data_IF_923377028439
#
_entry.id   IF_923377028439
#
_cell.length_a   1.000
_cell.length_b   1.000
_cell.length_c   1.000
_cell.angle_alpha   90.00
_cell.angle_beta   90.00
_cell.angle_gamma   90.00
#
_symmetry.space_group_name_H-M   'P 1'
#
loop_
_entity.id
_entity.type
_entity.pdbx_description
1 polymer ?
#
# COMPACT_ATOMS: atom_id res chain seq x y z
N UNK A 1 -18.06 57.32 29.99
CA UNK A 1 -17.58 56.51 30.70
C UNK A 1 -17.59 54.70 30.59
N UNK A 2 -16.59 53.92 29.86
CA UNK A 2 -17.00 53.33 29.04
C UNK A 2 -16.97 51.89 29.62
N UNK A 3 -17.60 50.93 29.55
CA UNK A 3 -17.74 49.76 30.15
C UNK A 3 -16.85 48.98 29.76
N UNK A 4 -15.69 49.12 29.17
CA UNK A 4 -14.57 48.20 28.81
C UNK A 4 -13.45 49.09 30.06
N UNK A 5 -13.27 49.68 30.48
CA UNK A 5 -12.82 50.32 31.80
C UNK A 5 -13.21 49.49 32.98
N UNK A 6 -14.31 49.00 32.86
CA UNK A 6 -15.42 48.46 34.28
C UNK A 6 -14.90 46.79 34.08
N UNK A 7 -15.25 46.32 32.47
CA UNK A 7 -14.63 45.17 32.34
C UNK A 7 -12.90 45.40 32.35
N UNK A 8 -11.85 45.75 32.19
CA UNK A 8 -10.68 45.92 32.75
C UNK A 8 -10.84 45.18 34.08
N UNK A 9 -11.17 46.63 34.81
CA UNK A 9 -11.14 46.04 36.34
C UNK A 9 -12.34 45.06 37.34
N UNK A 10 -12.56 44.56 36.60
CA UNK A 10 -13.25 43.33 36.76
C UNK A 10 -12.73 42.07 36.91
N UNK A 11 -11.62 42.28 34.97
CA UNK A 11 -10.54 41.46 34.84
C UNK A 11 -9.34 41.17 36.08
N UNK A 12 -9.17 42.19 36.23
CA UNK A 12 -8.26 42.62 37.63
C UNK A 12 -8.15 41.97 39.13
N UNK A 13 -9.70 42.32 39.04
CA UNK A 13 -9.99 42.03 40.74
C UNK A 13 -10.52 40.21 41.11
N UNK A 14 -10.25 39.52 39.83
CA UNK A 14 -10.43 38.02 39.82
C UNK A 14 -9.25 37.16 39.74
N UNK A 15 -7.77 38.15 39.92
CA UNK A 15 -6.73 37.38 39.92
C UNK A 15 -5.79 37.62 41.73
N UNK A 16 -6.97 37.22 42.35
CA UNK A 16 -6.15 37.50 43.93
C UNK A 16 -5.72 36.42 44.39
N UNK A 17 -5.71 34.96 43.86
CA UNK A 17 -4.75 33.60 43.90
C UNK A 17 -3.68 33.47 43.99
N UNK A 18 -3.16 34.30 42.91
CA UNK A 18 -1.47 34.27 41.91
C UNK A 18 -0.45 34.32 42.75
N UNK A 19 -0.81 34.81 43.99
CA UNK A 19 0.40 35.10 44.83
C UNK A 19 1.90 34.26 45.04
N UNK A 20 1.25 33.04 45.06
CA UNK A 20 2.00 31.97 45.10
C UNK A 20 3.15 31.40 43.80
N UNK A 21 1.94 31.05 43.21
CA UNK A 21 2.71 30.23 41.57
C UNK A 21 3.24 31.08 40.74
N UNK A 22 3.64 32.08 40.80
CA UNK A 22 5.06 32.69 39.94
C UNK A 22 6.90 31.71 40.10
N UNK A 23 6.70 31.89 41.74
CA UNK A 23 8.14 31.28 42.03
C UNK A 23 8.88 30.17 41.41
N UNK A 24 8.39 29.18 40.66
CA UNK A 24 8.38 27.91 40.03
C UNK A 24 8.62 27.52 38.77
N UNK A 25 8.73 28.80 37.71
CA UNK A 25 9.22 28.66 36.46
C UNK A 25 10.56 28.91 36.55
N UNK A 26 11.47 27.85 36.32
CA UNK A 26 12.90 27.53 36.20
C UNK A 26 13.73 27.41 37.07
N UNK A 27 13.21 27.01 38.14
CA UNK A 27 13.66 25.97 39.55
C UNK A 27 14.17 24.49 38.95
N UNK A 28 15.24 23.98 39.18
CA UNK A 28 15.75 22.79 38.82
C UNK A 28 16.19 21.92 39.93
N UNK A 29 15.93 20.82 40.05
CA UNK A 29 15.92 20.21 41.72
C UNK A 29 17.70 19.25 41.59
N UNK A 30 18.24 19.96 43.04
CA UNK A 30 19.73 18.94 43.04
C UNK A 30 19.23 17.29 42.87
N UNK A 31 20.39 16.40 42.58
CA UNK A 31 19.79 15.24 42.21
C UNK A 31 20.61 14.50 43.63
N UNK A 32 21.41 15.30 45.08
CA UNK A 32 21.72 14.94 45.73
C UNK A 32 20.62 14.82 47.37
N UNK A 33 19.78 16.16 47.01
CA UNK A 33 18.94 16.80 48.26
C UNK A 33 17.27 16.85 47.90
N UNK A 34 17.08 16.85 46.75
CA UNK A 34 16.23 16.96 45.62
C UNK A 34 15.49 18.35 45.72
N UNK A 35 16.29 19.15 47.22
CA UNK A 35 15.80 20.59 46.78
C UNK A 35 15.64 21.71 45.73
N UNK A 36 14.85 22.29 45.13
CA UNK A 36 14.85 22.88 43.95
C UNK A 36 15.59 24.23 43.74
N UNK A 37 16.55 24.30 42.72
CA UNK A 37 17.67 25.63 43.19
C UNK A 37 17.13 26.29 41.49
N UNK A 38 17.55 27.69 41.04
CA UNK A 38 17.41 28.19 40.10
C UNK A 38 18.59 27.75 39.11
N UNK A 39 18.76 28.20 37.78
CA UNK A 39 19.87 27.33 36.91
C UNK A 39 21.08 28.04 37.32
N UNK A 40 21.09 29.33 37.77
CA UNK A 40 22.20 29.32 38.06
C UNK A 40 22.89 29.15 39.37
N UNK A 41 22.13 28.82 40.38
CA UNK A 41 22.69 28.56 41.69
C UNK A 41 22.42 27.09 41.80
N UNK A 42 22.10 26.07 41.17
CA UNK A 42 22.05 24.73 41.17
C UNK A 42 23.48 23.92 41.20
N UNK A 43 24.28 24.59 40.12
CA UNK A 43 25.78 24.07 39.93
C UNK A 43 27.03 24.54 41.28
N UNK A 44 26.49 25.56 41.68
CA UNK A 44 27.43 26.23 43.03
C UNK A 44 26.61 25.19 44.36
N UNK A 45 25.49 25.20 44.50
CA UNK A 45 24.68 23.96 45.71
C UNK A 45 25.32 22.54 45.07
N UNK A 46 25.09 22.31 44.13
CA UNK A 46 25.61 20.55 43.67
C UNK A 46 26.93 20.38 44.35
N UNK A 47 27.84 21.32 44.22
CA UNK A 47 29.15 20.97 44.67
C UNK A 47 29.09 21.20 45.86
N UNK A 48 28.65 21.63 47.27
CA UNK A 48 28.47 21.79 48.18
C UNK A 48 27.76 20.70 48.55
N UNK A 49 26.70 20.13 48.30
CA UNK A 49 25.80 18.86 48.78
C UNK A 49 26.59 17.69 48.09
N UNK A 50 26.90 17.51 47.31
CA UNK A 50 27.79 16.55 46.98
C UNK A 50 29.18 16.42 47.62
N UNK A 51 29.75 17.56 48.55
CA UNK A 51 30.89 17.42 49.64
C UNK A 51 30.56 16.93 50.77
N UNK A 52 28.94 16.65 51.02
CA UNK A 52 28.53 16.75 52.32
C UNK A 52 28.32 15.04 52.06
N UNK A 53 27.79 14.17 50.93
CA UNK A 53 27.65 13.21 50.97
C UNK A 53 29.23 12.53 51.17
N UNK A 54 29.07 10.88 51.80
CA UNK A 54 30.26 10.04 51.53
C UNK A 54 30.43 9.86 50.11
N UNK A 55 31.96 9.90 49.88
CA UNK A 55 31.51 9.54 48.68
C UNK A 55 31.76 7.92 47.84
N UNK A 56 31.36 7.95 46.68
CA UNK A 56 31.19 6.67 45.93
C UNK A 56 32.40 5.94 45.70
N UNK A 57 32.46 4.54 45.72
CA UNK A 57 34.01 3.52 45.67
C UNK A 57 34.19 4.52 44.52
N UNK A 58 33.87 4.86 43.18
CA UNK A 58 34.43 5.19 41.82
C UNK A 58 34.91 6.14 42.24
N UNK A 59 34.30 7.60 43.18
CA UNK A 59 34.75 8.77 43.36
C UNK A 59 36.30 8.21 44.25
N UNK A 60 35.99 7.44 45.61
CA UNK A 60 36.90 7.27 45.88
C UNK A 60 38.46 6.68 45.03
N UNK A 61 38.17 6.25 43.84
CA UNK A 61 39.06 5.88 43.23
C UNK A 61 39.88 6.73 42.32
N UNK A 62 38.76 7.57 42.06
CA UNK A 62 39.01 8.97 41.37
C UNK A 62 39.48 9.87 42.11
N UNK A 63 39.96 10.48 43.18
CA UNK A 63 40.46 10.73 44.44
C UNK A 63 41.75 10.74 44.97
N UNK A 64 42.06 9.16 44.85
CA UNK A 64 43.42 8.24 45.15
C UNK A 64 44.21 9.08 44.31
N UNK A 65 44.35 8.98 42.78
CA UNK A 65 44.79 9.40 41.69
C UNK A 65 45.28 10.95 41.58
N UNK A 66 44.16 11.63 41.25
CA UNK A 66 43.98 13.19 41.63
C UNK A 66 44.48 13.86 43.28
N UNK A 67 44.56 12.92 44.23
CA UNK A 67 45.64 13.65 45.00
C UNK A 67 47.18 13.46 45.26
N UNK A 68 47.62 12.64 44.23
CA UNK A 68 48.82 12.34 43.58
C UNK A 68 49.74 13.18 42.74
N UNK A 69 48.52 14.21 42.21
CA UNK A 69 49.05 15.46 40.58
C UNK A 69 48.92 16.77 41.88
N UNK A 70 47.76 16.69 42.69
CA UNK A 70 47.69 18.59 43.19
C UNK A 70 48.76 18.83 44.29
N UNK A 71 49.87 18.31 44.62
CA UNK A 71 50.83 19.15 45.17
C UNK A 71 51.83 19.78 44.31
N UNK A 72 50.55 21.19 44.29
CA UNK A 72 51.12 22.48 42.81
C UNK A 72 51.80 23.08 44.95
N UNK A 73 53.38 22.63 44.71
CA UNK A 73 54.49 23.61 45.73
C UNK A 73 54.69 24.90 44.82
N UNK A 74 54.03 25.96 45.48
CA UNK A 74 54.37 27.34 45.05
C UNK A 74 55.80 27.67 44.91
N UNK A 75 55.73 27.92 43.61
CA UNK A 75 57.29 28.17 43.40
C UNK A 75 58.18 29.38 44.60
N UNK A 76 58.95 28.70 44.79
CA UNK A 76 59.66 30.12 45.29
C UNK A 76 60.52 31.18 44.50
N UNK A 77 60.59 32.56 45.43
CA UNK A 77 60.14 33.70 44.55
C UNK A 77 61.63 33.67 43.81
N UNK A 78 63.10 32.88 44.18
CA UNK A 78 64.45 32.57 43.60
C UNK A 78 63.53 31.46 42.17
N UNK A 79 63.02 30.85 42.30
CA UNK A 79 62.39 30.07 41.14
C UNK A 79 61.63 30.69 40.59
N UNK A 80 60.78 31.76 40.35
CA UNK A 80 60.36 32.70 40.22
C UNK A 80 60.94 33.67 39.09
N UNK A 81 62.04 34.60 39.89
CA UNK A 81 62.93 35.78 39.36
C UNK A 81 63.59 34.25 38.07
N UNK A 82 64.41 33.31 38.72
CA UNK A 82 65.37 32.65 37.80
C UNK A 82 64.08 32.13 36.20
N UNK A 83 62.60 31.72 36.67
CA UNK A 83 62.49 31.83 35.25
C UNK A 83 61.86 33.17 34.73
N UNK A 84 61.34 33.83 35.77
CA UNK A 84 61.33 35.36 34.63
C UNK A 84 62.61 35.88 33.69
N UNK A 85 64.05 35.75 34.23
CA UNK A 85 64.87 35.82 33.58
C UNK A 85 65.31 34.78 32.47
N UNK A 86 64.97 33.89 33.03
CA UNK A 86 65.03 32.57 32.14
C UNK A 86 64.30 33.03 30.59
N UNK A 87 62.96 33.53 30.64
CA UNK A 87 61.93 33.05 29.78
C UNK A 87 62.86 34.46 28.89
N UNK A 88 63.11 35.61 29.75
CA UNK A 88 63.49 37.07 29.03
C UNK A 88 65.13 36.35 28.24
N UNK A 89 65.81 35.39 28.40
CA UNK A 89 67.04 34.93 27.98
C UNK A 89 66.56 33.90 26.72
N UNK A 90 65.73 33.55 27.03
CA UNK A 90 65.23 32.48 25.46
C UNK A 90 64.63 33.61 24.62
N UNK A 91 63.79 34.83 25.01
CA UNK A 91 63.14 35.87 24.07
C UNK A 91 64.54 36.57 23.13
N UNK A 92 65.30 36.83 24.19
CA UNK A 92 66.80 37.83 23.56
C UNK A 92 67.40 36.73 22.90
N UNK A 93 68.25 35.64 23.08
CA UNK A 93 69.26 35.28 22.76
C UNK A 93 68.63 34.05 21.84
N UNK A 94 67.39 33.44 21.53
CA UNK A 94 66.90 32.58 20.66
C UNK A 94 65.32 32.40 20.10
N UNK A 95 64.56 33.20 20.17
CA UNK A 95 63.24 33.50 19.21
C UNK A 95 63.07 34.35 18.59
N UNK A 96 63.87 35.69 18.85
CA UNK A 96 64.27 36.25 17.55
C UNK A 96 64.85 37.90 18.76
N UNK A 97 65.81 38.44 18.10
CA UNK A 97 66.44 39.32 18.29
C UNK A 97 66.01 40.63 17.24
N UNK A 98 65.18 41.27 18.16
CA UNK A 98 64.74 42.45 17.35
C UNK A 98 65.40 43.83 17.76
N UNK A 99 65.06 43.69 19.42
CA UNK A 99 65.74 45.10 19.42
C UNK A 99 66.44 45.03 20.97
N UNK A 100 67.91 45.55 20.99
CA UNK A 100 68.81 46.07 22.36
C UNK A 100 69.48 45.07 22.37
N UNK A 101 70.34 44.14 21.85
CA UNK A 101 70.91 43.55 22.48
C UNK A 101 72.33 43.26 23.23
N UNK A 102 72.97 44.67 22.90
CA UNK A 102 74.02 44.91 23.52
C UNK A 102 73.76 45.34 25.27
N UNK A 103 72.92 46.41 25.48
CA UNK A 103 72.77 46.17 26.83
C UNK A 103 72.17 45.04 27.66
N UNK A 104 71.75 44.26 26.81
CA UNK A 104 70.95 42.73 27.06
C UNK A 104 71.91 41.76 27.59
N UNK A 105 72.93 41.78 26.29
CA UNK A 105 74.38 41.33 26.29
C UNK A 105 75.50 41.38 27.23
N UNK A 106 75.62 42.45 27.41
CA UNK A 106 76.55 43.38 29.14
C UNK A 106 75.71 43.00 30.06
N UNK A 107 74.28 43.11 30.32
CA UNK A 107 73.52 42.27 31.72
C UNK A 107 74.38 40.61 32.12
N UNK A 108 73.86 39.82 30.84
CA UNK A 108 73.91 38.81 31.06
C UNK A 108 75.78 38.38 30.94
N UNK A 109 76.48 39.32 30.63
CA UNK A 109 78.08 39.05 30.74
C UNK A 109 78.43 39.46 32.35
N UNK A 110 77.86 40.54 33.00
CA UNK A 110 78.16 40.53 33.96
C UNK A 110 77.21 40.20 35.44
N UNK A 111 76.51 39.06 34.62
CA UNK A 111 76.05 37.56 35.70
C UNK A 111 77.26 36.78 35.84
N UNK A 112 76.82 36.32 37.11
CA UNK A 112 78.13 34.73 37.73
C UNK A 112 77.99 33.89 36.68
N UNK A 113 78.96 33.03 36.26
CA UNK A 113 79.24 32.20 35.53
C UNK A 113 78.33 30.92 35.73
N UNK A 114 78.30 30.47 37.05
CA UNK A 114 77.19 29.71 37.75
C UNK A 114 76.23 29.83 37.67
N UNK A 115 75.42 31.08 37.51
CA UNK A 115 74.13 31.40 37.24
C UNK A 115 73.88 31.18 36.07
N UNK A 116 74.17 31.80 35.22
CA UNK A 116 74.09 31.74 33.40
C UNK A 116 74.03 30.02 33.50
N UNK A 117 74.97 29.20 33.31
CA UNK A 117 75.14 27.59 33.54
C UNK A 117 74.22 27.24 33.61
N UNK A 118 73.64 27.58 35.21
CA UNK A 118 72.40 27.06 35.68
C UNK A 118 70.80 27.19 34.69
N UNK A 119 70.91 28.64 34.21
CA UNK A 119 69.77 28.81 33.21
C UNK A 119 69.51 28.36 32.27
N UNK A 120 70.67 28.28 32.11
CA UNK A 120 70.75 27.22 30.13
C UNK A 120 71.07 26.03 30.26
N UNK A 121 71.59 25.44 31.11
CA UNK A 121 71.11 24.29 31.46
C UNK A 121 69.83 23.50 31.83
N UNK A 122 68.95 24.71 32.26
CA UNK A 122 67.53 24.44 33.10
C UNK A 122 66.84 24.95 31.53
N UNK A 123 67.31 25.45 30.74
CA UNK A 123 66.57 25.69 29.43
C UNK A 123 66.50 24.71 28.35
N UNK A 124 67.95 23.46 28.58
CA UNK A 124 68.03 22.34 27.60
C UNK A 124 67.02 21.30 28.01
N UNK A 125 66.97 21.36 29.29
CA UNK A 125 66.11 20.27 30.18
C UNK A 125 65.06 20.77 29.95
N UNK A 126 63.60 22.10 29.85
CA UNK A 126 62.58 22.50 29.73
C UNK A 126 62.37 22.33 28.19
N UNK A 127 63.36 22.45 27.19
CA UNK A 127 62.94 22.64 26.15
C UNK A 127 62.70 20.88 25.65
N UNK A 128 63.65 20.07 26.28
CA UNK A 128 63.72 18.53 26.04
C UNK A 128 62.61 17.88 26.53
N UNK A 129 61.71 18.54 27.55
CA UNK A 129 60.80 17.81 28.18
C UNK A 129 59.58 18.50 27.44
N UNK A 130 59.28 20.03 26.96
CA UNK A 130 58.29 20.24 26.16
C UNK A 130 58.83 19.24 24.51
N UNK A 131 59.47 19.07 23.68
CA UNK A 131 59.59 18.66 22.71
C UNK A 131 59.06 17.23 22.90
N UNK A 132 59.55 16.45 23.79
CA UNK A 132 58.58 15.07 24.58
C UNK A 132 57.67 15.23 24.46
N UNK A 133 56.81 16.01 25.20
CA UNK A 133 55.50 16.20 25.57
C UNK A 133 54.90 16.68 24.19
N UNK A 134 55.35 17.31 23.42
CA UNK A 134 54.75 18.00 21.69
C UNK A 134 54.91 16.63 20.61
N UNK A 135 55.89 15.77 20.88
CA UNK A 135 55.88 14.26 20.09
C UNK A 135 54.64 13.23 21.25
N UNK A 136 54.40 13.11 22.04
CA UNK A 136 53.48 12.32 22.78
C UNK A 136 51.55 13.08 22.09
N UNK A 137 51.86 14.43 22.03
CA UNK A 137 50.52 15.15 21.71
C UNK A 137 50.68 14.82 20.33
N UNK A 138 51.44 15.22 19.17
CA UNK A 138 50.96 14.56 18.07
C UNK A 138 50.93 13.20 17.94
N UNK A 139 51.68 12.56 17.98
CA UNK A 139 51.09 10.31 18.41
C UNK A 139 49.78 10.44 18.39
N UNK A 140 49.02 11.59 19.76
CA UNK A 140 48.25 11.46 20.15
C UNK A 140 46.27 11.82 18.70
N UNK A 141 47.25 13.13 18.68
CA UNK A 141 46.52 13.66 17.62
C UNK A 141 46.14 12.62 16.52
N UNK A 142 47.29 12.16 15.90
CA UNK A 142 47.19 11.45 14.78
C UNK A 142 46.12 10.03 15.04
N UNK A 143 46.28 9.82 16.33
CA UNK A 143 45.29 8.57 16.52
C UNK A 143 44.51 9.02 16.55
N UNK A 144 43.63 10.12 17.45
CA UNK A 144 42.08 10.38 17.09
C UNK A 144 41.62 11.12 16.20
N UNK A 145 42.55 11.56 15.20
CA UNK A 145 42.27 11.54 13.63
C UNK A 145 42.28 10.72 12.74
N UNK A 146 42.60 9.66 12.97
CA UNK A 146 42.69 7.93 12.23
C UNK A 146 41.43 7.90 13.27
N UNK A 147 41.16 7.51 14.35
CA UNK A 147 39.80 7.38 14.66
C UNK A 147 38.40 8.10 14.58
N UNK A 148 38.70 9.42 14.43
CA UNK A 148 37.66 10.41 13.90
C UNK A 148 37.29 9.94 12.14
N UNK A 149 38.38 9.58 11.36
CA UNK A 149 37.94 9.03 10.30
C UNK A 149 37.48 7.81 9.94
N UNK A 150 37.53 7.59 10.62
CA UNK A 150 36.69 5.43 11.20
C UNK A 150 35.44 5.85 11.13
N UNK A 151 34.68 6.32 12.95
CA UNK A 151 33.80 6.78 12.67
C UNK A 151 33.47 7.42 11.60
N UNK A 152 33.96 8.42 10.97
CA UNK A 152 33.47 9.03 9.60
C UNK A 152 32.67 8.00 8.74
N UNK A 153 33.69 7.03 8.21
CA UNK A 153 33.33 5.86 7.19
C UNK A 153 32.05 4.68 8.21
N UNK A 154 31.48 4.86 9.66
CA UNK A 154 31.11 3.83 9.99
C UNK A 154 29.50 4.82 10.39
N UNK A 155 29.41 5.78 10.31
CA UNK A 155 28.38 6.84 9.83
C UNK A 155 27.48 6.91 8.51
N UNK A 156 28.48 7.04 7.72
CA UNK A 156 28.24 6.56 6.22
C UNK A 156 27.65 5.67 5.83
N UNK A 157 28.54 4.14 6.37
CA UNK A 157 27.49 2.91 5.89
C UNK A 157 26.05 2.85 7.05
N UNK A 158 26.58 3.24 8.32
CA UNK A 158 24.91 3.57 9.14
C UNK A 158 23.49 4.68 8.27
N UNK A 159 23.95 5.15 7.22
CA UNK A 159 23.17 5.89 7.02
C UNK A 159 23.11 5.58 5.49
N UNK A 160 23.64 4.67 4.70
CA UNK A 160 23.33 3.82 3.77
C UNK A 160 22.69 2.67 4.05
N UNK A 161 22.70 2.31 5.38
CA UNK A 161 21.74 1.03 5.80
C UNK A 161 20.43 1.75 5.85
N UNK A 162 20.49 2.50 6.87
CA UNK A 162 19.24 3.43 7.02
C UNK A 162 18.29 3.52 5.63
N UNK A 163 18.94 4.12 4.89
CA UNK A 163 18.48 4.26 3.55
C UNK A 163 17.65 3.03 2.90
N UNK A 164 18.57 1.99 3.21
CA UNK A 164 18.30 0.40 2.39
C UNK A 164 17.00 0.31 3.20
N UNK A 165 17.37 0.46 4.75
CA UNK A 165 15.91 -0.04 5.18
C UNK A 165 14.49 0.90 5.23
N UNK A 166 15.01 1.96 4.70
CA UNK A 166 13.53 2.98 4.22
C UNK A 166 12.84 2.05 3.01
N UNK A 167 14.11 2.23 2.21
CA UNK A 167 13.76 2.28 1.00
C UNK A 167 12.54 0.06 0.87
N UNK A 168 13.12 -0.28 1.94
CA UNK A 168 13.19 -2.12 2.05
C UNK A 168 11.57 -1.90 3.17
N UNK A 169 11.43 -1.25 3.65
CA UNK A 169 10.12 -0.73 4.48
C UNK A 169 8.83 0.29 3.48
N UNK A 170 9.18 0.93 2.51
CA UNK A 170 8.45 1.44 1.26
C UNK A 170 7.84 0.10 0.72
N UNK A 171 8.62 -0.52 0.32
CA UNK A 171 8.15 -1.88 -0.73
C UNK A 171 7.13 -2.78 0.37
N UNK A 172 7.76 -3.20 1.25
CA UNK A 172 6.47 -3.81 2.53
C UNK A 172 4.85 -3.02 2.51
N UNK A 173 5.11 -1.68 2.28
CA UNK A 173 3.85 -1.09 2.62
C UNK A 173 3.31 -1.16 0.76
N UNK A 174 4.04 -1.31 -0.08
CA UNK A 174 2.95 -1.43 -1.23
C UNK A 174 2.77 -3.10 -1.98
N UNK A 175 3.34 -3.75 -1.06
CA UNK A 175 2.79 -4.94 -1.44
C UNK A 175 2.12 -5.72 -0.34
N UNK A 176 2.37 -5.16 1.09
CA UNK A 176 0.57 -5.37 1.82
C UNK A 176 -0.44 -4.31 0.83
N UNK A 177 -0.43 -3.05 0.79
CA UNK A 177 -1.68 -2.69 -0.21
C UNK A 177 -2.00 -3.70 -1.09
N UNK A 178 -1.14 -4.03 -2.28
CA UNK A 178 -1.52 -4.56 -3.13
C UNK A 178 -2.24 -6.63 -2.83
N UNK A 179 -1.58 -6.73 -1.99
CA UNK A 179 -2.29 -7.96 -1.06
C UNK A 179 -3.74 -7.51 -0.59
N UNK A 180 -3.40 -6.67 0.18
CA UNK A 180 -5.06 -5.77 0.74
C UNK A 180 -5.86 -5.69 -0.68
N UNK A 181 -5.83 -5.25 -1.77
CA UNK A 181 -6.70 -4.99 -2.58
C UNK A 181 -6.94 -6.84 -3.51
N UNK A 182 -5.68 -7.32 -3.86
CA UNK A 182 -6.14 -8.76 -4.25
C UNK A 182 -6.90 -9.58 -3.52
N UNK A 183 -6.94 -9.37 -2.11
CA UNK A 183 -7.88 -10.21 -1.28
C UNK A 183 -9.41 -9.72 -1.48
N UNK A 184 -9.45 -8.00 -1.26
CA UNK A 184 -10.86 -7.28 -1.92
C UNK A 184 -11.32 -8.24 -3.32
N UNK A 185 -10.44 -8.22 -4.37
CA UNK A 185 -10.61 -8.44 -5.32
C UNK A 185 -11.24 -10.10 -5.60
N UNK A 186 -10.20 -10.85 -4.57
CA UNK A 186 -10.87 -12.43 -4.38
C UNK A 186 -12.30 -12.58 -3.95
N UNK A 187 -12.36 -11.53 -2.83
CA UNK A 187 -14.03 -11.73 -2.19
C UNK A 187 -15.06 -11.09 -3.12
N UNK A 188 -15.07 -9.96 -3.96
CA UNK A 188 -15.66 -9.79 -5.04
C UNK A 188 -16.03 -10.85 -5.68
N UNK A 189 -15.21 -11.41 -6.38
CA UNK A 189 -15.21 -12.49 -7.06
C UNK A 189 -15.70 -13.89 -6.59
N UNK A 190 -15.97 -14.15 -5.59
CA UNK A 190 -16.33 -15.22 -4.65
C UNK A 190 -17.84 -14.50 -4.63
N UNK A 191 -18.11 -13.66 -3.91
CA UNK A 191 -19.44 -13.38 -3.98
C UNK A 191 -20.46 -13.37 -5.76
N UNK A 192 -19.30 -12.90 -6.74
CA UNK A 192 -20.28 -12.90 -7.69
C UNK A 192 -20.47 -14.31 -8.30
N UNK A 193 -19.54 -15.14 -8.06
CA UNK A 193 -19.67 -16.44 -8.35
C UNK A 193 -20.93 -16.82 -7.50
N UNK A 194 -20.69 -16.93 -6.45
CA UNK A 194 -22.16 -17.01 -5.38
C UNK A 194 -23.40 -17.02 -6.02
N UNK A 195 -23.57 -15.21 -6.36
CA UNK A 195 -24.46 -14.90 -7.17
C UNK A 195 -24.92 -15.66 -8.69
N UNK A 196 -24.01 -16.06 -9.40
CA UNK A 196 -23.89 -16.38 -10.74
C UNK A 196 -24.18 -17.64 -10.62
N UNK A 197 -23.90 -19.07 -10.02
CA UNK A 197 -24.40 -20.21 -9.19
C UNK A 197 -25.87 -20.65 -8.49
N UNK A 198 -26.02 -19.05 -7.99
CA UNK A 198 -27.77 -19.05 -7.36
C UNK A 198 -28.69 -18.72 -9.00
N UNK A 199 -27.94 -17.83 -9.76
CA UNK A 199 -28.93 -18.08 -11.05
C UNK A 199 -28.80 -19.22 -12.14
N UNK A 200 -27.80 -20.02 -11.97
CA UNK A 200 -27.97 -20.84 -12.98
C UNK A 200 -28.77 -21.78 -12.30
N UNK A 201 -28.83 -22.27 -10.94
CA UNK A 201 -29.50 -23.11 -10.44
C UNK A 201 -30.73 -22.68 -10.91
N UNK A 202 -31.39 -21.89 -10.87
CA UNK A 202 -33.01 -21.14 -10.99
C UNK A 202 -33.02 -21.26 -12.26
N UNK A 203 -31.93 -20.89 -13.15
CA UNK A 203 -32.16 -21.60 -14.44
C UNK A 203 -32.36 -22.65 -14.93
N UNK A 204 -31.58 -23.72 -14.31
CA UNK A 204 -31.62 -25.21 -14.39
C UNK A 204 -33.58 -25.11 -13.70
N UNK A 205 -33.39 -24.90 -12.73
CA UNK A 205 -35.05 -25.56 -12.16
C UNK A 205 -35.92 -25.04 -13.04
N UNK A 206 -35.56 -23.66 -14.22
CA UNK A 206 -36.67 -23.64 -14.99
C UNK A 206 -36.80 -23.92 -16.10
N UNK A 207 -35.70 -24.34 -17.03
CA UNK A 207 -35.39 -25.19 -17.86
C UNK A 207 -35.95 -27.29 -17.53
N UNK A 208 -35.97 -27.56 -16.02
CA UNK A 208 -36.67 -28.70 -16.13
C UNK A 208 -37.81 -28.93 -15.77
N UNK A 209 -38.25 -27.29 -15.68
CA UNK A 209 -40.14 -27.59 -15.66
C UNK A 209 -40.84 -27.19 -16.82
N UNK A 210 -39.62 -26.27 -18.17
CA UNK A 210 -40.17 -26.03 -19.27
C UNK A 210 -40.04 -27.33 -19.92
N UNK A 211 -39.01 -28.38 -20.07
CA UNK A 211 -39.11 -29.72 -20.21
C UNK A 211 -40.71 -30.59 -20.23
N UNK A 212 -40.75 -30.34 -18.69
CA UNK A 212 -41.88 -30.90 -18.28
C UNK A 212 -43.09 -30.94 -19.03
N UNK A 213 -43.37 -29.58 -19.76
CA UNK A 213 -44.20 -28.67 -20.11
C UNK A 213 -44.28 -29.81 -21.75
N UNK A 214 -42.99 -29.20 -22.27
CA UNK A 214 -42.57 -29.58 -23.51
C UNK A 214 -43.35 -31.32 -23.70
N UNK A 215 -42.66 -32.21 -22.68
CA UNK A 215 -43.26 -33.46 -22.72
C UNK A 215 -44.70 -34.14 -22.68
N UNK A 216 -45.29 -33.10 -21.89
CA UNK A 216 -46.49 -33.07 -21.55
C UNK A 216 -47.57 -32.85 -22.79
N UNK A 217 -47.19 -31.65 -23.71
CA UNK A 217 -47.77 -30.83 -24.74
C UNK A 217 -47.33 -32.10 -25.70
N UNK A 218 -46.57 -32.70 -26.07
CA UNK A 218 -45.84 -33.71 -26.98
C UNK A 218 -46.71 -34.94 -27.17
N UNK A 219 -46.95 -35.31 -25.62
CA UNK A 219 -48.10 -36.40 -25.09
C UNK A 219 -48.96 -36.09 -26.12
N UNK A 220 -50.10 -34.49 -25.60
CA UNK A 220 -51.36 -34.47 -26.23
C UNK A 220 -51.21 -34.46 -27.98
N UNK A 221 -50.20 -33.98 -28.34
CA UNK A 221 -50.03 -34.29 -29.97
C UNK A 221 -50.01 -35.45 -30.52
N UNK A 222 -48.95 -36.33 -29.56
CA UNK A 222 -49.24 -37.37 -30.48
C UNK A 222 -50.49 -38.08 -29.91
N UNK A 223 -51.32 -37.69 -28.59
CA UNK A 223 -53.32 -38.45 -28.79
C UNK A 223 -53.78 -37.69 -30.02
N UNK A 224 -53.70 -36.48 -30.31
CA UNK A 224 -54.37 -35.88 -31.42
C UNK A 224 -54.28 -36.41 -32.57
N UNK A 225 -52.86 -36.46 -32.73
CA UNK A 225 -52.57 -37.42 -34.26
C UNK A 225 -53.42 -38.88 -34.36
N UNK A 226 -53.34 -39.00 -33.03
CA UNK A 226 -54.13 -40.98 -33.29
C UNK A 226 -55.57 -40.93 -33.75
N UNK A 227 -56.14 -39.73 -33.32
CA UNK A 227 -57.94 -39.48 -33.03
C UNK A 227 -57.88 -38.84 -34.45
N UNK A 228 -56.80 -37.99 -34.80
CA UNK A 228 -57.02 -37.48 -36.23
C UNK A 228 -56.96 -38.73 -37.30
N UNK A 229 -55.79 -39.70 -37.37
CA UNK A 229 -55.59 -41.11 -37.95
C UNK A 229 -56.71 -42.02 -37.62
N UNK A 230 -57.35 -41.43 -37.01
CA UNK A 230 -59.11 -42.65 -36.48
C UNK A 230 -59.88 -42.31 -37.22
N UNK A 231 -60.45 -40.71 -36.88
CA UNK A 231 -61.36 -39.82 -37.78
C UNK A 231 -61.15 -40.12 -39.35
N UNK A 232 -59.86 -39.91 -40.09
CA UNK A 232 -60.01 -40.39 -40.76
C UNK A 232 -59.68 -41.47 -41.90
N UNK A 233 -60.10 -42.54 -40.78
CA UNK A 233 -60.59 -43.80 -41.20
C UNK A 233 -61.29 -43.87 -40.94
N UNK A 234 -62.53 -43.67 -40.09
CA UNK A 234 -63.69 -43.98 -40.24
C UNK A 234 -64.63 -42.35 -41.73
N UNK A 235 -63.76 -41.54 -41.64
CA UNK A 235 -64.49 -40.79 -43.01
C UNK A 235 -64.22 -41.61 -44.01
N UNK A 236 -63.25 -42.16 -44.14
CA UNK A 236 -63.00 -43.21 -45.75
C UNK A 236 -64.06 -44.19 -45.76
N UNK A 237 -64.27 -45.00 -44.33
CA UNK A 237 -65.24 -45.81 -43.87
C UNK A 237 -66.78 -45.20 -44.44
N UNK A 238 -66.94 -44.29 -43.43
CA UNK A 238 -68.23 -43.42 -44.02
C UNK A 238 -68.55 -43.42 -45.78
N UNK A 239 -67.43 -42.90 -46.29
CA UNK A 239 -67.75 -42.34 -47.91
C UNK A 239 -67.56 -44.06 -48.15
N UNK A 240 -67.09 -44.63 -48.27
CA UNK A 240 -67.49 -46.06 -48.51
C UNK A 240 -68.80 -46.51 -48.75
N UNK A 241 -69.36 -46.46 -47.44
CA UNK A 241 -70.66 -46.90 -47.16
C UNK A 241 -71.70 -46.06 -47.72
N UNK A 242 -71.63 -44.75 -48.06
CA UNK A 242 -72.08 -43.44 -48.61
C UNK A 242 -71.93 -43.78 -50.29
N UNK A 243 -70.93 -43.93 -50.67
CA UNK A 243 -70.71 -45.14 -52.58
C UNK A 243 -71.48 -46.36 -52.43
N UNK A 244 -71.33 -47.08 -51.63
CA UNK A 244 -72.17 -47.84 -51.64
C UNK A 244 -74.02 -48.31 -51.58
N UNK A 245 -73.69 -47.18 -50.63
CA UNK A 245 -75.69 -46.94 -50.54
C UNK A 245 -76.19 -46.50 -52.24
N UNK A 246 -74.99 -45.04 -52.19
CA UNK A 246 -75.21 -44.47 -53.51
C UNK A 246 -75.49 -45.95 -55.10
N UNK A 247 -75.16 -46.64 -54.81
CA UNK A 247 -74.80 -47.61 -56.10
C UNK A 247 -75.74 -48.78 -55.44
N UNK A 248 -76.09 -48.97 -54.29
CA UNK A 248 -77.57 -49.56 -54.24
C UNK A 248 -79.26 -48.47 -54.58
N UNK A 249 -79.05 -47.54 -54.42
CA UNK A 249 -80.10 -46.79 -54.52
C UNK A 249 -79.65 -46.71 -56.45
N UNK A 250 -78.55 -46.42 -56.86
CA UNK A 250 -78.43 -46.65 -58.25
C UNK A 250 -78.75 -47.92 -58.86
N UNK A 251 -78.88 -49.13 -58.23
CA UNK A 251 -79.46 -50.42 -58.54
C UNK A 251 -81.06 -50.25 -58.68
N UNK A 252 -81.05 -49.75 -57.51
CA UNK A 252 -83.07 -49.72 -56.92
C UNK A 252 -83.72 -48.52 -57.88
N UNK A 253 -83.19 -47.66 -58.40
CA UNK A 253 -83.73 -47.08 -59.39
C UNK A 253 -83.57 -47.34 -60.68
N UNK A 254 -82.50 -48.23 -61.28
CA UNK A 254 -82.63 -49.17 -62.36
C UNK A 254 -83.86 -49.86 -62.40
N UNK A 255 -83.93 -50.86 -61.51
CA UNK A 255 -84.92 -51.82 -61.12
C UNK A 255 -86.26 -51.14 -61.07
N UNK A 256 -86.85 -50.08 -60.85
CA UNK A 256 -87.80 -49.44 -60.84
C UNK A 256 -87.79 -48.97 -62.02
N UNK A 257 -87.04 -48.46 -62.92
CA UNK A 257 -87.22 -48.06 -64.12
C UNK A 257 -87.14 -49.15 -64.76
N UNK A 258 -86.72 -50.24 -64.64
CA UNK A 258 -87.38 -51.51 -65.46
C UNK A 258 -88.61 -51.86 -65.30
N UNK A 259 -89.15 -51.88 -64.48
CA UNK A 259 -90.67 -52.05 -63.58
C UNK A 259 -91.24 -51.05 -64.48
N UNK A 260 -90.94 -49.47 -64.55
CA UNK A 260 -91.27 -48.30 -64.93
C UNK A 260 -91.85 -48.86 -66.56
N UNK A 261 -90.60 -49.36 -67.28
CA UNK A 261 -90.63 -49.89 -68.66
C UNK A 261 -91.23 -50.67 -69.02
N UNK A 262 -91.94 -51.87 -68.01
CA UNK A 262 -92.85 -52.67 -68.24
C UNK A 262 -94.26 -51.92 -68.04
N UNK A 263 -94.21 -50.97 -67.26
CA UNK A 263 -95.73 -50.43 -67.14
C UNK A 263 -96.48 -48.90 -68.14
N UNK A 264 -95.52 -48.73 -68.77
CA UNK A 264 -95.41 -47.25 -69.12
C UNK A 264 -95.10 -46.99 -71.11
N UNK A 265 -95.59 -47.92 -72.17
CA UNK A 265 -95.99 -47.45 -73.21
C UNK A 265 -96.88 -46.39 -73.17
N UNK A 266 -96.83 -45.82 -74.43
CA UNK A 266 -97.52 -44.78 -74.45
C UNK A 266 -97.95 -43.12 -73.26
N UNK A 267 -97.21 -42.44 -73.66
CA UNK A 267 -97.55 -41.23 -74.31
C UNK A 267 -96.21 -40.37 -75.09
N UNK A 268 -96.20 -39.16 -75.81
CA UNK A 268 -95.20 -38.76 -77.08
C UNK A 268 -95.67 -37.36 -76.72
N UNK A 269 -94.56 -36.58 -77.00
CA UNK A 269 -94.34 -35.28 -77.01
C UNK A 269 -93.36 -34.30 -76.27
N UNK A 270 -92.44 -33.22 -75.89
CA UNK A 270 -91.84 -32.29 -77.23
C UNK A 270 -92.88 -30.97 -76.70
N UNK A 271 -92.26 -29.77 -76.82
CA UNK A 271 -90.87 -29.06 -77.25
C UNK A 271 -91.05 -27.68 -76.35
N UNK A 272 -89.90 -27.07 -77.10
CA UNK A 272 -88.09 -27.06 -76.56
C UNK A 272 -87.41 -26.01 -76.49
N UNK A 273 -85.94 -26.08 -76.07
CA UNK A 273 -85.23 -24.74 -75.78
C UNK A 273 -85.57 -24.08 -74.74
N UNK A 274 -84.26 -22.85 -74.26
CA UNK A 274 -83.49 -22.89 -74.37
C UNK A 274 -82.45 -21.97 -73.50
N UNK A 275 -81.22 -22.13 -73.74
CA UNK A 275 -80.04 -21.09 -73.28
C UNK A 275 -80.03 -20.33 -71.39
N UNK A 276 -78.47 -20.71 -71.53
CA UNK A 276 -77.53 -20.31 -70.81
C UNK A 276 -77.31 -19.23 -69.62
N UNK A 277 -76.63 -19.51 -68.50
CA UNK A 277 -75.64 -18.61 -67.96
C UNK A 277 -75.74 -17.83 -66.86
N UNK A 278 -74.74 -17.73 -66.08
CA UNK A 278 -74.72 -16.34 -64.90
C UNK A 278 -75.50 -16.28 -63.95
N UNK A 279 -75.17 -15.77 -62.57
CA UNK A 279 -73.65 -15.44 -62.45
C UNK A 279 -73.94 -15.73 -60.39
N UNK A 280 -72.80 -15.22 -59.83
CA UNK A 280 -72.76 -15.48 -58.22
C UNK A 280 -73.35 -14.57 -58.12
N UNK A 281 -73.55 -14.51 -56.33
CA UNK A 281 -74.10 -13.31 -55.15
C UNK A 281 -74.24 -14.20 -54.05
N UNK A 282 -73.57 -13.88 -52.93
CA UNK A 282 -73.03 -12.27 -52.81
C UNK A 282 -73.05 -11.74 -51.16
N UNK A 283 -72.83 -12.20 -50.01
CA UNK A 283 -72.09 -11.94 -49.01
C UNK A 283 -73.79 -11.75 -48.16
N UNK A 284 -73.86 -11.17 -46.94
CA UNK A 284 -72.96 -10.75 -45.78
C UNK A 284 -73.55 -10.62 -44.28
N UNK A 285 -72.70 -11.01 -43.12
CA UNK A 285 -72.71 -10.65 -41.94
C UNK A 285 -71.11 -10.24 -41.33
N UNK A 286 -71.48 -8.91 -40.02
CA UNK A 286 -70.29 -8.71 -39.61
C UNK A 286 -70.16 -8.43 -38.26
N UNK A 287 -69.34 -8.21 -37.56
CA UNK A 287 -68.47 -7.73 -36.39
C UNK A 287 -67.31 -8.66 -35.82
N UNK A 288 -65.73 -7.95 -35.74
CA UNK A 288 -65.58 -6.78 -35.04
C UNK A 288 -65.18 -7.06 -33.66
N UNK A 289 -63.91 -6.73 -33.13
CA UNK A 289 -63.00 -6.83 -33.71
C UNK A 289 -61.25 -7.56 -33.44
N UNK A 290 -59.97 -7.97 -33.36
CA UNK A 290 -59.27 -6.89 -32.44
C UNK A 290 -58.05 -6.85 -33.00
N UNK A 291 -56.88 -6.27 -32.99
CA UNK A 291 -55.47 -6.16 -32.98
C UNK A 291 -54.80 -7.19 -32.56
N UNK A 292 -53.69 -7.73 -32.92
CA UNK A 292 -52.15 -7.34 -33.27
C UNK A 292 -51.74 -7.86 -33.93
N UNK A 293 -50.68 -6.87 -35.02
CA UNK A 293 -49.23 -6.69 -35.42
C UNK A 293 -48.52 -7.72 -34.60
N UNK A 294 -47.36 -8.32 -35.03
CA UNK A 294 -46.17 -7.68 -35.75
C UNK A 294 -45.36 -8.53 -36.98
N UNK A 295 -45.12 -7.88 -37.85
CA UNK A 295 -43.73 -8.57 -39.15
C UNK A 295 -43.36 -10.08 -38.47
N UNK A 296 -43.00 -10.55 -39.39
CA UNK A 296 -41.48 -12.15 -38.91
C UNK A 296 -39.96 -11.35 -39.31
N UNK A 297 -39.41 -11.65 -38.93
CA UNK A 297 -37.87 -11.02 -39.88
C UNK A 297 -37.13 -12.33 -40.29
N UNK A 298 -36.57 -12.67 -41.42
CA UNK A 298 -35.83 -13.66 -42.51
C UNK A 298 -34.87 -14.26 -41.16
N UNK A 299 -34.18 -15.18 -42.00
CA UNK A 299 -33.42 -15.83 -41.88
C UNK A 299 -31.79 -15.26 -42.07
N UNK A 300 -31.02 -14.92 -41.07
CA UNK A 300 -29.49 -14.46 -41.54
C UNK A 300 -28.70 -15.60 -40.88
N UNK A 301 -27.90 -15.91 -41.71
CA UNK A 301 -26.75 -17.17 -41.46
C UNK A 301 -25.67 -16.43 -40.49
N UNK A 302 -25.31 -16.46 -39.31
CA UNK A 302 -24.15 -15.83 -38.78
C UNK A 302 -23.08 -17.26 -38.33
N UNK A 303 -21.96 -17.38 -38.86
CA UNK A 303 -21.07 -18.04 -39.07
C UNK A 303 -20.65 -17.76 -37.65
N UNK A 304 -20.37 -18.26 -36.42
CA UNK A 304 -19.13 -18.16 -35.83
C UNK A 304 -17.76 -18.34 -36.08
N UNK A 305 -17.75 -16.79 -36.66
CA UNK A 305 -15.83 -16.96 -36.34
C UNK A 305 -15.22 -17.26 -35.12
N UNK A 306 -14.23 -17.95 -35.38
CA UNK A 306 -13.57 -18.03 -33.79
C UNK A 306 -12.30 -17.48 -34.31
N UNK A 307 -12.39 -16.01 -33.46
CA UNK A 307 -11.63 -14.93 -32.75
C UNK A 307 -10.96 -15.40 -31.71
N UNK A 308 -10.02 -15.92 -32.15
CA UNK A 308 -8.34 -16.25 -31.24
C UNK A 308 -7.66 -15.19 -30.35
N UNK A 309 -8.23 -14.85 -29.46
CA UNK A 309 -7.70 -13.82 -28.78
C UNK A 309 -6.19 -14.19 -28.14
N UNK A 310 -5.05 -13.76 -28.95
CA UNK A 310 -3.62 -13.89 -28.84
C UNK A 310 -3.76 -13.74 -27.30
N UNK A 311 -3.12 -14.40 -26.77
CA UNK A 311 -2.72 -14.52 -25.03
C UNK A 311 -1.46 -12.88 -25.18
N UNK A 312 -1.47 -11.94 -24.28
CA UNK A 312 -0.14 -11.08 -24.54
C UNK A 312 1.15 -12.00 -24.34
N UNK A 313 1.86 -11.66 -24.80
CA UNK A 313 3.14 -12.50 -24.66
C UNK A 313 3.80 -11.81 -23.02
N UNK A 314 4.28 -12.32 -22.48
CA UNK A 314 4.74 -11.95 -21.67
C UNK A 314 6.45 -11.79 -21.82
N UNK A 315 6.59 -10.55 -22.30
CA UNK A 315 7.85 -10.35 -22.25
C UNK A 315 8.63 -9.64 -21.49
N UNK A 316 9.91 -10.52 -21.61
CA UNK A 316 11.67 -9.78 -20.60
C UNK A 316 10.99 -9.97 -19.66
N UNK A 317 10.57 -11.18 -19.02
CA UNK A 317 10.92 -11.69 -16.98
C UNK A 317 12.75 -12.22 -17.46
N UNK A 318 13.44 -11.55 -17.86
CA UNK A 318 15.07 -11.45 -17.21
C UNK A 318 15.36 -10.89 -15.88
N UNK A 319 14.89 -12.35 -15.22
CA UNK A 319 15.70 -12.38 -13.91
C UNK A 319 16.94 -12.73 -13.94
N UNK A 320 18.09 -12.01 -13.76
CA UNK A 320 19.40 -12.98 -14.05
C UNK A 320 19.43 -13.92 -12.77
N UNK A 321 19.37 -15.33 -13.04
CA UNK A 321 20.09 -16.35 -11.59
C UNK A 321 21.02 -15.82 -10.98
N UNK A 322 21.26 -15.70 -9.83
CA UNK A 322 22.36 -15.66 -9.31
C UNK A 322 23.78 -16.90 -9.38
N UNK A 323 24.78 -16.40 -9.66
CA UNK A 323 25.62 -17.71 -10.45
C UNK A 323 26.69 -17.86 -9.27
N UNK A 324 25.75 -18.43 -7.93
CA UNK A 324 26.65 -18.68 -6.79
C UNK A 324 26.34 -20.43 -6.47
N UNK A 325 26.46 -21.40 -7.00
CA UNK A 325 26.62 -22.65 -6.71
C UNK A 325 27.64 -23.72 -7.40
N UNK A 326 28.19 -23.66 -8.13
CA UNK A 326 29.56 -24.60 -8.90
C UNK A 326 30.61 -23.76 -8.06
N UNK A 327 31.13 -24.18 -6.86
CA UNK A 327 32.58 -24.37 -6.85
C UNK A 327 32.85 -25.24 -6.43
N UNK A 328 33.08 -26.56 -6.29
CA UNK A 328 33.71 -28.04 -5.80
C UNK A 328 34.51 -29.09 -7.26
N UNK A 329 35.74 -29.11 -6.63
CA UNK A 329 36.17 -30.52 -7.42
C UNK A 329 36.66 -30.10 -8.88
N UNK A 330 37.88 -29.59 -9.57
CA UNK A 330 38.78 -30.63 -9.78
C UNK A 330 40.32 -30.03 -9.51
N UNK A 331 40.89 -31.54 -9.06
CA UNK A 331 42.19 -31.43 -9.18
C UNK A 331 43.30 -29.52 -8.77
#
# INVERSE_FOLDING_TARGET
MNDENVRALAALQMSGDQSEHVRLRGMVTCPHCYQGFGRASLPIHMRRCRSLLPPTEEEMAAAEQDKATRRVQVPSLVDLCLRFVTKHFESVCMDRIVTFPEAEAALIGSMPSNLVHRMVVNLVKDSKRVRKKNRASRAMIETLESALQGARRDVAQLESAREWAAISRAKMTEQKHVSDQLQREVYASKIALSSAECENQQLEAAAKKTEKIIFRLQAKVNTLKAENVALNKASKETQRQEMELRNQLGKARVATRVQAQYTRTRRQSRCSGDDARLSDIGGSSSRKILENTTTGIKTLEQTQARTYHKRPRAEGSNIPYSASMWLHNQQ
#
